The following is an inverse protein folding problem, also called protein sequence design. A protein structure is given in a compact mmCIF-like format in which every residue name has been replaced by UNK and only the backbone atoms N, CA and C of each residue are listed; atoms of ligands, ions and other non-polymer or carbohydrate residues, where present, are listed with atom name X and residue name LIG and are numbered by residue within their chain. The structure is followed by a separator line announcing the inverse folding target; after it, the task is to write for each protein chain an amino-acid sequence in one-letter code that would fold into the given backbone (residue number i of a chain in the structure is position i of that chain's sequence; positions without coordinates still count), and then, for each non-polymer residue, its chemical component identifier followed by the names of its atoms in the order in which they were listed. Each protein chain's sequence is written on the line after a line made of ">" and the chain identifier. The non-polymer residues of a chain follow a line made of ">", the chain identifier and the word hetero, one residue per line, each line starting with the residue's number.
data_IF_960658098467
#
_entry.id   IF_960658098467
#
_cell.length_a   1.000
_cell.length_b   1.000
_cell.length_c   1.000
_cell.angle_alpha   90.00
_cell.angle_beta   90.00
_cell.angle_gamma   90.00
#
_symmetry.space_group_name_H-M   'P 1'
#
loop_
_entity.id
_entity.type
_entity.pdbx_description
1 polymer ?
#
# COMPACT_ATOMS: atom_id res chain seq x y z
N UNK A 1 -5.70 3.63 21.93
CA UNK A 1 -5.08 3.87 20.63
C UNK A 1 -5.08 4.99 20.16
N UNK A 2 -3.37 5.38 19.80
CA UNK A 2 -2.94 6.60 18.80
C UNK A 2 -3.49 6.34 17.50
N UNK A 3 -3.94 7.32 16.83
CA UNK A 3 -4.22 7.49 15.29
C UNK A 3 -3.07 6.86 14.57
N UNK A 4 -3.64 6.29 13.76
CA UNK A 4 -2.45 5.58 12.84
C UNK A 4 -1.83 6.51 11.99
N UNK A 5 -2.32 7.98 11.74
CA UNK A 5 -1.21 9.35 11.71
C UNK A 5 -0.07 9.50 11.83
N UNK A 6 0.09 9.30 13.05
CA UNK A 6 1.67 9.09 13.41
C UNK A 6 2.79 8.25 13.15
N UNK A 7 1.94 6.97 12.31
CA UNK A 7 3.17 6.35 12.07
C UNK A 7 3.55 7.24 10.92
N UNK A 8 4.73 7.11 10.40
CA UNK A 8 5.78 7.22 9.12
C UNK A 8 5.14 7.06 7.71
N UNK A 9 4.78 6.12 7.91
CA UNK A 9 4.83 4.74 6.17
C UNK A 9 2.74 5.51 5.99
N UNK A 10 2.16 5.80 6.47
CA UNK A 10 1.00 6.35 6.03
C UNK A 10 0.82 7.64 5.89
N UNK A 11 1.86 8.59 6.70
CA UNK A 11 2.31 9.91 6.08
C UNK A 11 2.98 9.70 4.34
N UNK A 12 3.75 9.23 4.21
CA UNK A 12 4.15 8.63 3.16
C UNK A 12 2.93 8.23 2.28
N UNK A 13 2.29 7.26 2.38
CA UNK A 13 1.32 6.75 1.44
C UNK A 13 0.31 8.03 0.77
N UNK A 14 0.04 9.13 1.68
CA UNK A 14 -0.89 9.76 2.10
C UNK A 14 -0.14 11.11 0.57
N UNK A 15 1.19 11.52 1.25
CA UNK A 15 1.68 12.12 0.11
C UNK A 15 1.85 11.57 -1.58
N UNK A 16 1.92 10.01 -1.32
CA UNK A 16 1.78 9.06 -2.47
C UNK A 16 0.73 9.28 -3.45
N UNK A 17 -0.28 9.41 -2.32
CA UNK A 17 -1.56 9.09 -3.03
C UNK A 17 -1.88 10.94 -3.41
N UNK A 18 -1.49 11.88 -3.25
CA UNK A 18 -1.70 13.17 -3.64
C UNK A 18 -0.22 13.36 -5.03
N UNK A 19 0.16 12.54 -5.09
CA UNK A 19 1.28 12.30 -6.11
C UNK A 19 0.29 11.98 -7.27
N UNK A 20 0.06 10.40 -7.42
CA UNK A 20 -0.64 10.03 -7.93
C UNK A 20 -2.21 10.71 -8.33
N UNK A 21 -2.86 11.82 -7.79
CA UNK A 21 -3.46 12.09 -8.03
C UNK A 21 -3.08 13.52 -9.24
N UNK A 22 -2.30 14.34 -8.54
CA UNK A 22 -1.85 15.10 -9.29
C UNK A 22 -0.90 15.00 -10.67
N UNK A 23 -0.86 13.44 -10.96
CA UNK A 23 -0.54 12.97 -12.06
C UNK A 23 -1.71 12.92 -12.82
N UNK A 24 -3.18 13.36 -12.76
CA UNK A 24 -4.06 12.47 -13.48
C UNK A 24 -4.28 11.15 -13.49
N UNK A 25 -3.79 10.40 -13.01
CA UNK A 25 -4.21 8.75 -12.39
C UNK A 25 -5.60 8.39 -11.38
N UNK A 26 -5.82 9.58 -11.01
CA UNK A 26 -6.94 9.10 -10.23
C UNK A 26 -8.23 9.36 -10.92
N UNK A 27 -8.70 9.21 -12.11
CA UNK A 27 -9.71 9.26 -12.81
C UNK A 27 -9.22 7.96 -13.44
N UNK A 28 -8.65 6.95 -13.96
CA UNK A 28 -8.11 5.63 -14.27
C UNK A 28 -8.22 4.51 -13.26
N UNK A 29 -8.58 4.00 -12.88
CA UNK A 29 -8.92 2.70 -12.56
C UNK A 29 -8.82 1.05 -13.37
N UNK A 30 -8.20 0.26 -13.10
CA UNK A 30 -7.49 0.35 -11.51
C UNK A 30 -6.07 1.08 -12.02
N UNK A 31 -5.78 1.71 -11.30
CA UNK A 31 -4.09 2.25 -11.68
C UNK A 31 -3.46 1.59 -11.85
N UNK A 32 -2.45 2.17 -13.03
CA UNK A 32 -1.41 1.32 -13.54
C UNK A 32 -0.12 1.33 -12.45
N UNK A 33 0.21 -0.34 -11.79
CA UNK A 33 0.92 -0.20 -10.80
C UNK A 33 2.57 0.24 -11.70
N UNK A 34 2.91 0.25 -12.54
CA UNK A 34 4.07 0.77 -12.96
C UNK A 34 4.19 2.78 -12.53
N UNK A 35 3.17 3.17 -13.26
CA UNK A 35 2.43 4.27 -12.69
C UNK A 35 2.90 4.79 -11.02
N UNK A 36 2.36 4.12 -10.07
CA UNK A 36 2.58 3.84 -8.74
C UNK A 36 4.09 3.74 -8.15
N UNK A 37 4.56 3.04 -9.07
CA UNK A 37 6.25 2.01 -8.83
C UNK A 37 7.03 3.39 -9.52
N UNK A 38 6.88 3.95 -10.46
CA UNK A 38 7.69 5.14 -10.81
C UNK A 38 7.50 6.82 -10.41
N UNK A 39 5.96 6.77 -9.43
CA UNK A 39 6.73 7.95 -8.07
C UNK A 39 7.13 7.58 -6.88
N UNK A 40 7.59 6.27 -6.91
CA UNK A 40 8.27 5.45 -5.74
C UNK A 40 9.27 5.48 -5.94
N UNK A 41 9.81 5.37 -7.31
CA UNK A 41 11.06 5.54 -7.15
C UNK A 41 11.35 7.06 -7.29
N UNK A 42 10.95 8.10 -8.08
CA UNK A 42 10.63 9.44 -7.63
C UNK A 42 11.25 10.09 -6.61
N UNK A 43 10.83 9.09 -5.16
CA UNK A 43 10.84 9.40 -3.72
C UNK A 43 11.36 8.35 -3.10
N UNK A 44 12.13 8.11 -3.46
CA UNK A 44 12.52 7.14 -2.67
C UNK A 44 14.88 7.27 -3.06
N UNK A 45 15.52 5.92 -2.51
CA UNK A 45 16.79 5.64 -2.81
C UNK A 45 16.76 4.65 -4.03
N UNK A 46 15.44 4.20 -4.45
CA UNK A 46 15.35 3.28 -5.38
C UNK A 46 15.98 3.93 -6.77
N UNK A 47 16.35 3.86 -7.54
CA UNK A 47 16.36 4.20 -9.49
C UNK A 47 15.13 3.61 -10.32
N UNK A 48 15.35 2.05 -9.65
CA UNK A 48 14.36 1.00 -11.02
C UNK A 48 13.25 0.18 -9.65
N UNK A 49 12.37 -0.53 -10.55
CA UNK A 49 11.53 -1.28 -10.03
C UNK A 49 11.44 -1.89 -11.58
N UNK A 50 11.55 -3.30 -10.91
CA UNK A 50 10.76 -4.54 -11.65
C UNK A 50 10.33 -5.51 -11.20
N UNK A 51 9.23 -5.90 -12.03
CA UNK A 51 8.43 -7.18 -11.50
C UNK A 51 8.28 -8.29 -12.51
N UNK A 52 8.45 -9.15 -11.49
CA UNK A 52 8.89 -10.81 -12.06
C UNK A 52 7.28 -11.42 -11.95
N UNK A 53 7.48 -12.52 -12.46
CA UNK A 53 6.55 -13.77 -11.86
C UNK A 53 7.16 -15.48 -11.49
N UNK A 54 7.04 -15.65 -10.65
CA UNK A 54 7.92 -16.97 -10.05
C UNK A 54 6.54 -17.82 -9.85
N UNK A 55 6.63 -19.21 -10.06
CA UNK A 55 6.54 -20.27 -9.46
C UNK A 55 6.48 -20.56 -8.30
N UNK A 56 5.43 -21.32 -7.55
CA UNK A 56 5.84 -22.02 -6.50
C UNK A 56 6.28 -23.33 -6.48
N UNK A 57 7.31 -23.25 -5.83
CA UNK A 57 7.84 -24.80 -5.85
C UNK A 57 7.03 -25.68 -4.91
N UNK A 58 6.76 -27.00 -5.55
CA UNK A 58 5.76 -27.67 -5.05
C UNK A 58 6.15 -28.41 -3.72
N UNK A 59 7.10 -28.46 -2.93
CA UNK A 59 7.94 -29.11 -1.81
C UNK A 59 8.23 -27.83 -0.79
N UNK A 60 7.64 -26.77 -1.03
CA UNK A 60 8.06 -25.58 0.18
C UNK A 60 6.73 -25.21 0.61
N UNK A 61 5.96 -26.03 1.66
CA UNK A 61 5.06 -25.42 2.37
C UNK A 61 4.93 -24.06 3.05
N UNK A 62 5.60 -22.66 2.00
CA UNK A 62 5.28 -21.41 2.61
C UNK A 62 4.26 -21.28 1.61
N UNK A 63 3.19 -20.35 2.00
CA UNK A 63 2.37 -19.30 1.02
C UNK A 63 2.97 -18.07 1.13
N UNK A 64 4.03 -17.97 0.57
CA UNK A 64 4.80 -17.15 -0.14
C UNK A 64 4.23 -16.50 -1.35
N UNK A 65 3.33 -16.01 -1.22
CA UNK A 65 2.25 -14.90 -2.52
C UNK A 65 3.56 -13.73 -3.42
N UNK A 66 4.49 -13.50 -2.79
CA UNK A 66 5.18 -12.23 -3.51
C UNK A 66 6.36 -11.94 -2.28
N UNK A 67 7.17 -11.37 -3.04
CA UNK A 67 8.20 -10.85 -1.96
C UNK A 67 9.20 -9.76 -2.79
N UNK A 68 10.10 -9.12 -2.43
CA UNK A 68 10.98 -8.31 -3.13
C UNK A 68 12.11 -8.41 -2.79
N UNK A 69 13.63 -8.07 -3.65
CA UNK A 69 14.90 -8.08 -3.37
C UNK A 69 15.42 -6.53 -3.85
N UNK A 70 16.42 -6.18 -3.07
CA UNK A 70 16.99 -4.95 -3.49
C UNK A 70 18.84 -5.41 -3.98
N UNK A 71 18.66 -4.94 -5.14
CA UNK A 71 20.28 -5.30 -6.06
C UNK A 71 20.60 -3.90 -6.14
N UNK A 72 22.12 -3.31 -5.56
CA UNK A 72 22.97 -2.94 -6.15
C UNK A 72 23.47 -2.89 -7.63
N UNK A 73 23.45 -2.20 -8.38
CA UNK A 73 24.19 -2.12 -9.62
C UNK A 73 24.94 -1.67 -9.87
N UNK A 74 26.28 -2.03 -9.87
CA UNK A 74 27.34 -1.17 -10.71
C UNK A 74 27.43 -0.98 -12.27
N UNK A 75 27.42 1.27 -12.05
CA UNK A 75 26.88 1.51 -13.31
C UNK A 75 28.51 1.45 -14.38
N UNK A 76 29.31 0.57 -14.36
CA UNK A 76 31.19 0.66 -14.77
C UNK A 76 31.70 1.72 -13.31
N UNK A 77 33.02 1.49 -14.21
CA UNK A 77 34.20 1.19 -13.14
C UNK A 77 34.37 2.93 -12.29
N UNK A 78 33.58 4.08 -12.30
CA UNK A 78 33.81 5.10 -12.02
C UNK A 78 32.56 5.40 -10.96
N UNK A 79 30.97 5.10 -11.22
CA UNK A 79 30.00 5.42 -11.01
C UNK A 79 29.43 5.24 -9.82
N UNK A 80 28.68 6.52 -8.96
CA UNK A 80 27.49 6.37 -8.35
C UNK A 80 26.43 4.37 -8.48
N UNK A 81 26.76 3.91 -7.40
CA UNK A 81 25.80 2.77 -7.13
C UNK A 81 24.05 2.83 -7.54
N UNK A 82 23.70 2.15 -8.32
CA UNK A 82 22.34 2.19 -8.32
C UNK A 82 21.96 1.32 -7.72
N UNK A 83 20.63 1.23 -7.33
CA UNK A 83 19.52 0.37 -6.42
C UNK A 83 18.61 -0.08 -7.42
N UNK A 84 18.22 -1.52 -8.04
CA UNK A 84 17.12 -1.66 -7.92
C UNK A 84 16.45 -2.58 -7.31
N UNK A 85 15.19 -2.87 -7.58
CA UNK A 85 14.05 -3.62 -6.29
C UNK A 85 13.40 -4.48 -7.45
N UNK A 86 13.35 -5.62 -7.68
CA UNK A 86 12.76 -6.62 -7.81
C UNK A 86 11.95 -7.02 -7.42
N UNK A 87 10.20 -7.23 -7.45
CA UNK A 87 9.40 -7.79 -6.93
C UNK A 87 8.85 -9.02 -7.72
N UNK A 88 9.05 -9.65 -7.24
CA UNK A 88 8.55 -11.37 -7.20
C UNK A 88 7.08 -11.99 -7.26
N UNK A 89 6.58 -12.40 -8.35
CA UNK A 89 4.58 -12.31 -7.49
C UNK A 89 4.72 -13.78 -7.84
N UNK A 90 3.55 -14.55 -7.01
CA UNK A 90 3.34 -16.16 -7.41
C UNK A 90 2.53 -16.18 -8.48
N UNK A 91 2.91 -16.47 -9.62
CA UNK A 91 2.32 -16.75 -11.08
C UNK A 91 0.97 -17.40 -11.29
N UNK A 92 0.70 -18.08 -10.71
CA UNK A 92 -0.75 -18.64 -10.39
C UNK A 92 -1.90 -17.86 -9.27
N UNK A 93 -1.68 -16.48 -9.06
CA UNK A 93 -2.48 -15.69 -8.50
C UNK A 93 -3.69 -15.55 -9.54
N UNK A 94 -4.67 -15.15 -8.99
CA UNK A 94 -6.32 -14.03 -9.78
C UNK A 94 -5.22 -12.78 -9.58
N UNK A 95 -5.81 -12.18 -11.16
CA UNK A 95 -5.06 -10.86 -11.53
C UNK A 95 -5.19 -10.07 -10.41
N UNK A 96 -6.47 -9.76 -9.81
CA UNK A 96 -6.59 -9.05 -8.06
C UNK A 96 -5.81 -8.99 -7.35
N UNK A 97 -5.54 -10.59 -7.02
CA UNK A 97 -4.79 -10.63 -5.67
C UNK A 97 -2.99 -10.70 -6.29
N UNK A 98 -2.71 -10.88 -7.59
CA UNK A 98 -1.32 -10.57 -7.93
C UNK A 98 -1.11 -9.02 -8.30
N UNK A 99 -2.18 -8.31 -8.10
CA UNK A 99 -2.08 -6.65 -7.88
C UNK A 99 -2.03 -6.28 -6.71
N UNK A 100 -2.67 -6.53 -5.99
CA UNK A 100 -2.74 -6.54 -4.24
C UNK A 100 -1.00 -6.61 -3.34
N UNK A 101 -0.95 -8.20 -4.29
CA UNK A 101 0.62 -8.31 -3.19
C UNK A 101 1.41 -7.61 -4.33
N UNK A 102 1.63 -7.32 -5.00
CA UNK A 102 2.97 -6.21 -6.14
C UNK A 102 2.96 -5.10 -5.27
N UNK A 103 1.29 -4.52 -5.19
CA UNK A 103 1.65 -3.45 -4.29
C UNK A 103 1.97 -2.97 -2.61
N UNK A 104 1.27 -4.22 -2.26
CA UNK A 104 2.37 -4.60 -0.98
C UNK A 104 3.41 -4.48 -1.08
N UNK A 105 3.75 -4.96 -1.76
CA UNK A 105 5.64 -4.95 -1.85
C UNK A 105 6.30 -3.77 -2.13
N UNK A 106 5.61 -3.04 -2.97
CA UNK A 106 5.84 -1.83 -3.10
C UNK A 106 5.83 -0.85 -1.90
N UNK A 107 4.73 -1.44 -0.77
CA UNK A 107 5.16 -0.41 0.14
C UNK A 107 5.95 -0.75 1.32
N UNK A 108 6.40 -2.54 1.12
CA UNK A 108 7.63 -2.49 1.63
C UNK A 108 9.10 -2.00 1.47
N UNK A 109 8.83 -1.23 0.10
CA UNK A 109 9.82 -0.52 -0.59
C UNK A 109 10.15 0.69 0.29
N UNK A 110 8.79 1.35 0.22
CA UNK A 110 8.74 2.50 0.62
C UNK A 110 8.97 2.68 2.54
N UNK A 111 8.76 2.07 2.99
CA UNK A 111 8.96 1.50 4.68
C UNK A 111 10.42 1.39 4.36
N UNK A 112 11.13 0.29 3.81
CA UNK A 112 12.74 0.53 3.86
C UNK A 112 13.28 1.76 4.16
N UNK A 113 13.05 2.31 3.06
CA UNK A 113 13.76 3.36 2.52
C UNK A 113 13.00 5.36 3.72
N UNK A 114 12.61 4.41 5.09
CA UNK A 114 12.39 5.25 5.84
C UNK A 114 13.81 5.43 6.79
N UNK A 115 14.12 6.66 7.04
CA UNK A 115 15.26 7.15 8.05
C UNK A 115 15.23 5.89 9.48
N UNK A 116 14.03 5.80 10.17
CA UNK A 116 13.94 5.04 11.48
C UNK A 116 13.89 3.62 10.83
N UNK A 117 14.11 3.12 9.76
CA UNK A 117 14.01 1.91 9.99
C UNK A 117 15.35 1.28 9.14
N UNK A 118 16.13 2.49 8.65
CA UNK A 118 17.62 2.18 8.69
C UNK A 118 18.55 2.44 10.20
N UNK A 119 18.14 1.10 10.92
CA UNK A 119 19.50 1.30 12.33
C UNK A 119 20.78 1.01 11.48
N UNK A 120 21.26 2.18 11.48
CA UNK A 120 23.12 1.98 11.57
C UNK A 120 24.05 2.16 12.46
N UNK A 121 23.25 2.17 13.45
CA UNK A 121 23.94 2.07 15.15
C UNK A 121 23.29 1.05 16.50
N UNK A 122 24.27 0.37 17.20
CA UNK A 122 23.30 -0.29 18.32
C UNK A 122 22.42 0.41 19.30
N UNK A 123 22.84 2.24 19.47
CA UNK A 123 21.75 2.89 20.08
C UNK A 123 20.39 2.99 19.18
N UNK A 124 20.58 3.12 17.17
CA UNK A 124 19.29 3.37 16.93
C UNK A 124 18.77 1.76 16.95
N UNK A 125 19.46 0.67 17.45
CA UNK A 125 18.34 -0.84 17.21
C UNK A 125 18.00 -0.67 18.85
N UNK A 126 18.78 -0.36 19.75
CA UNK A 126 17.66 0.29 21.21
C UNK A 126 16.58 0.62 21.53
N UNK A 127 17.03 1.93 20.19
CA UNK A 127 15.76 2.73 20.05
C UNK A 127 14.58 2.04 19.43
N UNK A 128 14.81 1.37 18.63
CA UNK A 128 13.71 0.96 17.81
C UNK A 128 13.07 -0.30 18.90
N UNK A 129 14.03 -0.75 19.62
CA UNK A 129 13.60 -2.03 20.48
C UNK A 129 12.15 -1.42 21.51
N UNK A 130 13.35 -0.04 22.06
CA UNK A 130 12.45 0.25 22.82
C UNK A 130 11.36 1.28 22.90
N UNK A 131 11.29 1.72 21.22
CA UNK A 131 9.95 2.64 21.19
C UNK A 131 9.12 1.75 20.65
N UNK A 132 9.25 0.52 20.54
CA UNK A 132 8.18 -0.82 20.16
C UNK A 132 7.40 -1.52 21.33
N UNK A 133 8.46 -1.33 22.61
CA UNK A 133 8.10 -1.24 23.90
C UNK A 133 7.40 -0.47 24.38
N UNK A 134 7.31 0.79 24.21
CA UNK A 134 6.68 1.99 24.67
C UNK A 134 5.29 2.08 23.75
N UNK A 135 5.63 1.90 23.00
CA UNK A 135 3.80 2.44 22.40
C UNK A 135 2.76 1.19 22.06
N UNK A 136 2.92 -0.08 23.22
CA UNK A 136 2.23 -1.09 23.30
C UNK A 136 2.40 -1.49 24.89
N UNK A 137 1.86 -1.26 25.70
CA UNK A 137 1.55 -1.83 27.05
C UNK A 137 0.64 -2.93 26.27
N UNK A 138 0.95 -4.10 26.27
CA UNK A 138 0.14 -5.54 25.77
C UNK A 138 0.65 -6.23 26.72
N UNK A 139 -0.05 -6.87 27.84
CA UNK A 139 0.07 -7.87 28.65
C UNK A 139 1.00 -9.42 27.82
N UNK A 140 2.09 -9.62 29.20
CA UNK A 140 2.82 -10.73 28.75
C UNK A 140 2.60 -11.79 27.83
N UNK A 141 1.35 -12.03 27.46
CA UNK A 141 0.81 -13.56 26.61
C UNK A 141 0.80 -13.57 25.31
N UNK A 142 0.77 -12.19 24.56
CA UNK A 142 0.90 -12.08 23.38
C UNK A 142 2.33 -11.46 22.97
N UNK A 143 3.55 -12.01 22.27
CA UNK A 143 4.71 -11.37 21.69
C UNK A 143 4.27 -11.39 20.55
N UNK A 144 3.71 -9.90 19.95
CA UNK A 144 3.43 -9.69 18.99
C UNK A 144 4.69 -9.19 17.94
N UNK A 145 5.32 -10.34 16.81
CA UNK A 145 5.63 -10.18 15.80
C UNK A 145 5.82 -9.14 15.23
N UNK A 146 6.90 -8.53 15.21
CA UNK A 146 7.17 -7.18 14.81
C UNK A 146 7.34 -7.17 13.25
N UNK A 147 7.52 -8.45 12.66
CA UNK A 147 7.36 -8.72 11.46
C UNK A 147 5.88 -9.03 10.78
N UNK A 148 5.42 -9.49 11.78
CA UNK A 148 3.59 -9.39 11.06
C UNK A 148 3.12 -7.88 11.28
N UNK A 149 3.28 -7.13 12.05
CA UNK A 149 3.30 -5.85 11.99
C UNK A 149 3.29 -5.17 11.05
N UNK A 150 4.70 -4.85 10.38
CA UNK A 150 5.22 -4.90 9.27
C UNK A 150 4.70 -5.10 7.96
N UNK A 151 4.03 -6.37 7.88
CA UNK A 151 3.28 -7.20 6.93
C UNK A 151 2.01 -6.23 6.70
N UNK A 152 1.26 -6.26 8.09
CA UNK A 152 0.06 -5.58 8.03
C UNK A 152 0.25 -4.59 7.63
N UNK A 153 0.62 -3.69 8.35
CA UNK A 153 0.73 -1.96 7.74
C UNK A 153 1.55 -1.52 6.29
N UNK A 154 2.23 -2.76 5.85
CA UNK A 154 1.88 -2.90 4.56
C UNK A 154 0.99 -3.66 3.30
N UNK A 155 0.28 -4.00 4.13
CA UNK A 155 -1.01 -4.28 3.29
C UNK A 155 -2.02 -3.43 3.63
N UNK A 156 -2.57 -2.39 4.81
CA UNK A 156 -2.91 -1.71 5.20
C UNK A 156 -3.05 -0.93 4.17
N UNK A 157 -1.49 -0.16 4.00
CA UNK A 157 -0.82 0.78 2.88
C UNK A 157 -1.11 0.65 2.02
N UNK A 158 -1.33 -0.26 1.05
CA UNK A 158 -1.34 -1.38 -0.52
C UNK A 158 -2.52 -0.69 -1.03
N UNK A 159 -3.76 -1.51 -0.04
CA UNK A 159 -5.26 -1.40 0.13
C UNK A 159 -5.61 0.36 0.25
N UNK A 160 -4.91 1.43 1.05
CA UNK A 160 -5.26 2.61 0.91
C UNK A 160 -4.85 3.23 -0.50
N UNK A 161 -3.88 2.63 -0.81
CA UNK A 161 -3.13 3.49 -2.70
C UNK A 161 -4.07 2.78 -3.59
N UNK A 162 -4.66 1.28 -3.88
CA UNK A 162 -5.39 0.93 -4.85
C UNK A 162 -6.89 1.36 -4.45
N UNK A 163 -7.39 1.73 -3.11
CA UNK A 163 -8.95 1.79 -2.86
C UNK A 163 -8.76 2.98 -1.78
N UNK A 164 -8.31 3.95 -2.45
CA UNK A 164 -8.17 5.03 -1.19
C UNK A 164 -9.89 5.81 -0.30
N UNK A 165 -9.77 6.15 0.97
CA UNK A 165 -10.70 6.28 1.78
C UNK A 165 -11.84 7.30 1.20
N UNK A 166 -11.51 7.88 0.29
CA UNK A 166 -12.28 8.90 -0.66
C UNK A 166 -12.92 8.54 -1.39
N UNK A 167 -12.58 7.48 -2.16
CA UNK A 167 -13.33 6.92 -3.04
C UNK A 167 -14.27 6.52 -2.65
N UNK A 168 -14.08 5.25 -0.97
CA UNK A 168 -14.77 4.52 -0.59
C UNK A 168 -16.15 5.09 -0.36
N UNK A 169 -15.71 6.78 0.67
CA UNK A 169 -16.53 7.31 1.22
C UNK A 169 -17.70 7.87 -0.57
N UNK A 170 -17.51 8.18 -1.57
CA UNK A 170 -18.17 8.55 -2.97
C UNK A 170 -19.06 6.67 -2.83
N UNK A 171 -18.51 6.15 -2.64
CA UNK A 171 -19.05 4.73 -3.17
C UNK A 171 -20.34 4.13 -2.05
N UNK A 172 -19.91 4.88 -0.86
CA UNK A 172 -20.32 3.90 0.37
C UNK A 172 -22.01 4.07 0.66
N UNK A 173 -22.76 5.08 -0.38
CA UNK A 173 -23.92 5.27 -0.31
C UNK A 173 -24.42 4.40 -1.19
N UNK A 174 -23.92 4.40 -2.15
CA UNK A 174 -24.28 3.57 -3.35
C UNK A 174 -24.40 1.63 -3.25
N UNK A 175 -23.27 1.41 -2.10
CA UNK A 175 -23.09 0.32 -2.38
C UNK A 175 -24.30 -0.25 -0.95
N UNK A 176 -24.30 0.77 -0.42
CA UNK A 176 -25.53 0.76 1.00
C UNK A 176 -27.05 0.30 0.31
N UNK A 177 -27.43 1.22 -0.81
CA UNK A 177 -28.37 1.12 -1.60
C UNK A 177 -28.93 -0.22 -2.52
N UNK A 178 -27.64 -0.77 -2.92
CA UNK A 178 -28.05 -1.96 -3.45
C UNK A 178 -27.38 -0.92 -5.31
N UNK A 179 -26.87 -0.34 -5.22
CA UNK A 179 -26.94 0.51 -6.81
C UNK A 179 -25.57 -0.05 -7.36
N UNK A 180 -25.19 -0.72 -6.88
CA UNK A 180 -23.30 -0.73 -7.02
C UNK A 180 -22.86 -2.40 -6.24
N UNK A 181 -22.73 -3.29 -7.07
CA UNK A 181 -22.74 -4.43 -6.61
C UNK A 181 -21.20 -4.64 -5.95
N UNK A 182 -20.37 -5.33 -5.05
CA UNK A 182 -19.33 -5.21 -4.70
C UNK A 182 -17.61 -6.20 -6.06
N UNK A 183 -18.39 -7.08 -6.61
CA UNK A 183 -17.47 -7.54 -7.82
C UNK A 183 -17.84 -5.98 -8.69
N UNK A 184 -18.63 -5.36 -9.01
CA UNK A 184 -18.49 -4.04 -10.03
C UNK A 184 -16.91 -2.93 -9.17
N UNK A 185 -17.43 -3.07 -7.99
CA UNK A 185 -15.90 -2.16 -7.48
C UNK A 185 -14.78 -3.02 -7.65
N UNK A 186 -15.14 -4.47 -7.15
CA UNK A 186 -13.67 -5.74 -7.35
C UNK A 186 -13.21 -5.03 -8.85
N UNK A 187 -13.79 -5.33 -9.92
CA UNK A 187 -13.59 -5.30 -11.15
C UNK A 187 -12.88 -3.78 -11.10
N UNK A 188 -13.30 -2.63 -10.63
CA UNK A 188 -13.30 -1.13 -11.39
C UNK A 188 -11.70 -0.94 -10.43
N UNK A 189 -11.71 -1.51 -9.16
CA UNK A 189 -10.18 -1.33 -8.64
C UNK A 189 -8.91 -2.14 -8.71
N UNK A 190 -9.72 -3.35 -9.44
CA UNK A 190 -8.80 -4.23 -9.53
C UNK A 190 -8.15 -5.31 -8.26
N UNK A 191 -9.18 -5.25 -7.10
CA UNK A 191 -8.72 -5.64 -5.71
C UNK A 191 -9.76 -6.91 -5.53
N UNK A 192 -9.49 -7.90 -4.67
CA UNK A 192 -9.95 -9.20 -4.43
C UNK A 192 -11.76 -8.50 -3.69
N UNK A 193 -12.38 -9.01 -4.08
CA UNK A 193 -13.56 -8.95 -3.79
C UNK A 193 -13.99 -8.97 -2.11
N UNK A 194 -13.21 -10.17 -1.70
CA UNK A 194 -13.49 -10.47 -0.26
C UNK A 194 -12.56 -9.25 0.60
N UNK A 195 -11.54 -8.25 0.17
CA UNK A 195 -10.95 -7.11 0.31
C UNK A 195 -11.82 -5.83 0.10
N UNK A 196 -12.55 -5.95 -0.89
CA UNK A 196 -13.67 -4.71 -1.28
C UNK A 196 -14.49 -5.00 0.05
N UNK A 197 -15.10 -5.64 -0.03
CA UNK A 197 -16.25 -6.46 1.43
C UNK A 197 -15.63 -5.83 2.72
N UNK A 198 -14.63 -5.99 3.37
CA UNK A 198 -13.78 -5.68 4.05
C UNK A 198 -13.31 -4.37 4.19
N UNK A 199 -12.63 -3.61 3.24
CA UNK A 199 -12.36 -2.37 3.42
C UNK A 199 -13.75 -1.24 3.19
N UNK A 200 -14.87 -1.52 3.02
CA UNK A 200 -16.46 -1.03 3.07
C UNK A 200 -16.90 -1.40 4.76
N UNK A 201 -16.39 -1.82 5.74
CA UNK A 201 -17.25 -2.37 6.74
C UNK A 201 -16.65 -1.02 7.38
N UNK A 202 -17.85 -0.85 8.56
CA UNK A 202 -18.02 0.50 8.97
C UNK A 202 -16.44 0.57 10.24
N UNK A 203 -15.95 -0.05 10.64
CA UNK A 203 -14.95 -0.46 11.48
C UNK A 203 -13.50 0.14 10.76
N UNK A 204 -13.88 -0.51 9.08
CA UNK A 204 -12.24 -0.17 8.75
C UNK A 204 -12.35 1.24 8.54
N UNK A 205 -13.51 1.42 7.78
CA UNK A 205 -13.65 2.96 7.35
C UNK A 205 -13.56 3.76 8.27
N UNK A 206 -13.69 3.80 9.27
CA UNK A 206 -13.43 4.70 10.81
C UNK A 206 -11.90 4.55 11.20
N UNK A 207 -11.48 3.59 11.29
CA UNK A 207 -9.64 3.41 11.06
C UNK A 207 -9.09 3.88 10.01
N UNK A 208 -9.11 3.92 8.98
CA UNK A 208 -8.42 5.12 7.97
C UNK A 208 -9.28 6.21 8.15
N UNK A 209 -10.10 6.61 8.52
CA UNK A 209 -10.37 8.04 8.29
C UNK A 209 -10.15 8.98 9.48
N UNK A 210 -10.11 8.54 10.79
CA UNK A 210 -9.61 9.34 12.21
C UNK A 210 -8.90 9.78 11.66
N UNK A 211 -7.48 9.17 10.65
CA UNK A 211 -6.65 9.90 10.50
C UNK A 211 -6.29 10.78 9.31
N UNK A 212 -7.17 10.81 8.01
CA UNK A 212 -6.89 11.83 7.20
C UNK A 212 -7.56 12.82 6.81
N UNK A 213 -8.25 13.62 8.01
CA UNK A 213 -9.18 14.45 8.06
C UNK A 213 -8.80 16.12 7.44
N UNK A 214 -7.06 15.91 7.97
CA UNK A 214 -6.15 17.28 7.53
C UNK A 214 -5.89 17.54 5.88
N UNK A 215 -5.89 16.78 4.88
CA UNK A 215 -5.16 17.22 3.64
C UNK A 215 -6.59 17.30 2.55
N UNK A 216 -7.47 17.33 2.94
CA UNK A 216 -8.43 16.94 1.92
C UNK A 216 -9.34 17.91 1.34
N UNK A 217 -9.30 19.47 2.49
CA UNK A 217 -10.31 20.96 2.17
C UNK A 217 -9.46 21.32 0.99
N UNK A 218 -8.39 21.13 0.15
CA UNK A 218 -7.89 21.81 -0.48
C UNK A 218 -8.43 21.54 -2.08
N UNK A 219 -8.49 20.02 -1.93
CA UNK A 219 -8.76 19.12 -3.63
C UNK A 219 -10.31 19.10 -3.94
N UNK A 220 -10.52 20.40 -4.39
CA UNK A 220 -11.90 20.38 -4.96
C UNK A 220 -12.67 19.11 -5.95
N UNK A 221 -13.60 18.76 -5.45
CA UNK A 221 -14.57 17.77 -5.25
C UNK A 221 -15.08 17.72 -7.30
N UNK A 222 -15.06 18.60 -7.77
CA UNK A 222 -16.57 19.07 -8.26
C UNK A 222 -16.33 18.15 -9.30
N UNK A 223 -14.87 17.40 -9.90
CA UNK A 223 -14.87 16.53 -11.41
C UNK A 223 -15.57 15.35 -11.04
N UNK A 224 -15.60 14.16 -10.34
CA UNK A 224 -15.84 13.18 -9.79
C UNK A 224 -17.39 12.22 -9.85
N UNK A 225 -18.64 13.62 -9.83
CA UNK A 225 -19.72 13.29 -9.16
C UNK A 225 -20.53 13.35 -10.00
N UNK A 226 -19.90 13.88 -11.64
CA UNK A 226 -20.48 13.73 -12.84
C UNK A 226 -20.68 12.70 -13.48
N UNK A 227 -19.56 11.64 -13.66
CA UNK A 227 -19.16 10.71 -13.98
C UNK A 227 -19.58 9.31 -13.77
N UNK A 228 -20.30 9.43 -12.48
CA UNK A 228 -20.67 7.83 -11.69
C UNK A 228 -22.08 7.38 -12.30
N UNK A 229 -23.06 8.49 -12.87
CA UNK A 229 -24.41 8.68 -13.50
C UNK A 229 -24.48 7.94 -14.83
N UNK A 230 -23.57 7.65 -15.66
CA UNK A 230 -23.25 7.35 -17.35
C UNK A 230 -22.97 6.19 -17.14
N UNK A 231 -22.48 5.26 -16.99
CA UNK A 231 -21.97 3.83 -16.83
C UNK A 231 -23.23 2.87 -16.83
N UNK A 232 -24.42 3.00 -16.95
CA UNK A 232 -25.66 2.11 -17.18
C UNK A 232 -26.18 2.11 -18.56
N UNK A 233 -25.63 1.18 -19.48
CA UNK A 233 -26.26 0.77 -20.61
C UNK A 233 -26.18 -0.98 -20.73
#
# INVERSE_FOLDING_TARGET
>A
MDSPVSDPLFRRIDNLLAKVHRAGLYDRHPYDLNSIASIIVADSSIDEVEFHSFQKRPNKNGLIEGFFKLIPIEIGIYTESSMLARIFIRSDLEPEWSRLVACKELCHILWQDLPSSRASTQEQLLNQVEHILSENPFDDSQKICIQGLIEDSALVAAIELLVPIEFRLLLVENYQNRKVKLSDISERFGVPEAVISLVFQEDYMKFTSKGRRHFFKEATFEGMGKRISHTSR
#
